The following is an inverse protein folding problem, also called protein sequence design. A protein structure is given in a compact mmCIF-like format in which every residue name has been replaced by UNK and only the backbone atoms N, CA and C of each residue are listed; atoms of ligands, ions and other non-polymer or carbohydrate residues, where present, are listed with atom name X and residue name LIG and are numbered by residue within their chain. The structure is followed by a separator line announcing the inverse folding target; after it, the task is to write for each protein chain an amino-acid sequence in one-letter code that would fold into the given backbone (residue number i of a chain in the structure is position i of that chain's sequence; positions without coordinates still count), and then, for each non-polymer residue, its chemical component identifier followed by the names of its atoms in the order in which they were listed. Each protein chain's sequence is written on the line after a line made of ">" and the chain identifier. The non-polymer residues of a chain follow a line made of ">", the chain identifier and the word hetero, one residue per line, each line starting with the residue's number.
data_IF_479518749549
#
_entry.id   IF_479518749549
#
_cell.length_a   1.000
_cell.length_b   1.000
_cell.length_c   1.000
_cell.angle_alpha   90.00
_cell.angle_beta   90.00
_cell.angle_gamma   90.00
#
_symmetry.space_group_name_H-M   'P 1'
#
loop_
_entity.id
_entity.type
_entity.pdbx_description
1 polymer ?
#
# COMPACT_ATOMS: atom_id res chain seq x y z
N UNK A 1 -4.22 -23.71 24.09
CA UNK A 1 -3.36 -22.30 22.85
C UNK A 1 -2.55 -21.94 23.28
N UNK A 2 -1.53 -21.62 22.19
CA UNK A 2 -0.56 -21.08 22.27
C UNK A 2 -0.60 -19.87 22.01
N UNK A 3 -0.01 -18.55 22.79
CA UNK A 3 -0.11 -17.04 22.84
C UNK A 3 0.99 -16.77 22.27
N UNK A 4 1.85 -17.43 22.59
CA UNK A 4 3.28 -16.84 22.27
C UNK A 4 3.29 -17.42 20.64
N UNK A 5 2.77 -18.30 20.20
CA UNK A 5 2.85 -18.37 18.59
C UNK A 5 1.72 -17.65 17.87
N UNK A 6 0.64 -17.62 18.95
CA UNK A 6 0.19 -16.43 18.02
C UNK A 6 0.76 -14.93 17.63
N UNK A 7 1.52 -14.49 18.83
CA UNK A 7 2.21 -13.65 18.22
C UNK A 7 3.16 -13.98 17.44
N UNK A 8 3.96 -14.85 17.20
CA UNK A 8 4.50 -14.96 16.49
C UNK A 8 4.10 -14.35 15.04
N UNK A 9 3.18 -15.14 14.66
CA UNK A 9 2.18 -15.33 13.45
C UNK A 9 1.72 -13.91 13.32
N UNK A 10 1.41 -13.12 14.28
CA UNK A 10 0.79 -11.83 14.22
C UNK A 10 1.80 -10.95 13.46
N UNK A 11 2.91 -10.98 14.22
CA UNK A 11 4.32 -10.44 14.25
C UNK A 11 4.98 -10.39 12.31
N UNK A 12 4.88 -11.68 12.48
CA UNK A 12 5.28 -12.23 10.76
C UNK A 12 4.35 -11.44 9.75
N UNK A 13 3.37 -11.21 10.19
CA UNK A 13 2.23 -10.71 8.97
C UNK A 13 2.51 -9.23 9.06
N UNK A 14 2.38 -8.99 10.39
CA UNK A 14 2.86 -7.12 10.11
C UNK A 14 4.19 -6.89 9.65
N UNK A 15 5.28 -7.28 9.83
CA UNK A 15 6.41 -7.56 9.15
C UNK A 15 6.46 -7.60 7.82
N UNK A 16 5.55 -8.46 7.12
CA UNK A 16 5.07 -8.68 5.67
C UNK A 16 4.70 -7.13 5.32
N UNK A 17 3.65 -7.16 5.62
CA UNK A 17 2.99 -5.94 5.14
C UNK A 17 3.48 -4.26 5.49
N UNK A 18 4.55 -4.52 6.49
CA UNK A 18 5.55 -3.25 6.62
C UNK A 18 6.60 -3.37 5.35
N UNK A 19 7.19 -4.38 5.20
CA UNK A 19 7.80 -4.61 3.86
C UNK A 19 6.95 -3.85 2.88
N UNK A 20 5.48 -4.59 2.29
CA UNK A 20 4.76 -4.08 1.19
C UNK A 20 4.03 -2.79 1.21
N UNK A 21 3.76 -1.88 2.81
CA UNK A 21 3.88 -0.37 2.40
C UNK A 21 5.13 0.03 2.06
N UNK A 22 6.11 0.04 2.40
CA UNK A 22 8.00 0.40 1.97
C UNK A 22 7.70 0.10 0.39
N UNK A 23 7.19 -1.29 -0.03
CA UNK A 23 6.87 -0.64 -1.71
C UNK A 23 5.85 -0.24 -2.30
N UNK A 24 4.90 -0.12 -1.89
CA UNK A 24 3.83 0.79 -2.33
C UNK A 24 4.55 2.10 -2.27
N UNK A 25 4.48 2.52 -0.99
CA UNK A 25 4.90 3.94 -0.51
C UNK A 25 6.04 4.80 -1.32
N UNK A 26 6.89 3.75 -1.36
CA UNK A 26 8.20 4.11 -1.88
C UNK A 26 8.98 4.32 -3.37
N UNK A 27 7.97 3.20 -3.95
CA UNK A 27 8.21 2.54 -5.51
C UNK A 27 6.55 3.13 -6.11
N UNK A 28 5.43 2.11 -5.88
CA UNK A 28 4.64 1.79 -6.90
C UNK A 28 3.79 3.21 -6.61
N UNK A 29 3.20 3.99 -5.88
CA UNK A 29 2.80 4.99 -5.95
C UNK A 29 3.65 6.64 -6.62
N UNK A 30 5.25 6.51 -6.32
CA UNK A 30 5.36 7.55 -7.03
C UNK A 30 6.15 7.01 -8.44
N UNK A 31 5.60 6.15 -8.86
CA UNK A 31 6.10 5.33 -10.25
C UNK A 31 4.73 6.14 -10.70
N UNK A 32 3.73 5.58 -10.34
CA UNK A 32 2.27 5.69 -10.62
C UNK A 32 2.17 7.51 -10.78
N UNK A 33 2.59 7.94 -10.32
CA UNK A 33 2.46 9.92 -10.29
C UNK A 33 3.07 10.24 -11.55
N UNK A 34 4.47 9.77 -11.78
CA UNK A 34 5.31 9.73 -12.88
C UNK A 34 4.21 9.62 -13.85
N UNK A 35 4.10 8.33 -13.68
CA UNK A 35 3.55 7.81 -15.50
C UNK A 35 2.21 8.86 -15.88
N UNK A 36 1.68 9.29 -15.15
CA UNK A 36 0.63 10.18 -14.55
C UNK A 36 1.00 11.66 -15.44
N UNK A 37 1.94 12.05 -14.99
CA UNK A 37 2.67 13.37 -15.29
C UNK A 37 3.40 13.18 -16.82
N UNK A 38 3.76 11.79 -17.09
CA UNK A 38 4.11 11.98 -18.63
C UNK A 38 3.02 11.69 -19.65
N UNK A 39 1.84 11.23 -19.04
CA UNK A 39 0.95 10.65 -19.68
C UNK A 39 -0.09 12.34 -20.21
N UNK A 40 0.07 12.82 -19.23
CA UNK A 40 -0.64 14.33 -19.16
C UNK A 40 0.56 15.19 -20.52
N UNK A 41 1.46 15.11 -19.95
CA UNK A 41 2.69 16.11 -20.58
C UNK A 41 2.50 15.60 -22.37
N UNK A 42 2.16 14.04 -22.30
CA UNK A 42 2.63 13.57 -23.98
C UNK A 42 1.04 14.08 -24.56
N UNK A 43 0.04 13.89 -23.50
CA UNK A 43 -1.44 14.74 -24.47
C UNK A 43 -1.12 16.29 -24.71
N UNK A 44 -0.99 17.14 -24.09
CA UNK A 44 -0.75 18.23 -24.13
C UNK A 44 0.04 18.45 -25.43
N UNK A 45 0.65 17.45 -25.77
CA UNK A 45 1.90 17.81 -27.02
C UNK A 45 1.32 17.20 -28.20
N UNK A 46 -0.16 16.08 -28.05
CA UNK A 46 -0.72 16.01 -29.45
C UNK A 46 0.34 14.47 -29.40
N UNK A 47 0.92 14.00 -28.82
CA UNK A 47 1.62 12.25 -28.62
C UNK A 47 0.68 11.48 -28.28
N UNK A 48 0.09 11.71 -27.52
CA UNK A 48 -0.88 10.18 -26.69
C UNK A 48 -2.29 11.11 -26.77
N UNK A 49 -3.45 9.86 -26.87
CA UNK A 49 -4.68 10.48 -26.68
C UNK A 49 -5.26 10.31 -25.51
N UNK A 50 -6.49 10.74 -24.92
CA UNK A 50 -6.36 11.27 -23.86
C UNK A 50 -7.10 10.14 -22.95
N UNK A 51 -7.43 9.06 -23.55
CA UNK A 51 -7.67 7.79 -23.09
C UNK A 51 -6.02 7.13 -22.34
N UNK A 52 -5.67 7.38 -22.55
CA UNK A 52 -3.97 7.45 -21.71
C UNK A 52 -3.72 7.99 -20.85
N UNK A 53 -4.06 9.09 -20.34
CA UNK A 53 -4.47 9.63 -19.48
C UNK A 53 -5.59 8.95 -18.48
N UNK A 54 -6.30 8.77 -19.00
CA UNK A 54 -7.25 8.25 -18.28
C UNK A 54 -7.30 6.77 -17.40
N UNK A 55 -6.15 6.31 -18.15
CA UNK A 55 -5.60 5.24 -17.74
C UNK A 55 -4.37 5.11 -16.85
N UNK A 56 -3.70 6.19 -17.13
CA UNK A 56 -2.54 6.90 -15.59
C UNK A 56 -3.31 6.77 -14.99
N UNK A 57 -4.43 7.79 -14.64
CA UNK A 57 -4.90 8.39 -13.15
C UNK A 57 -5.54 6.80 -12.58
N UNK A 58 -6.57 6.12 -13.09
CA UNK A 58 -6.74 5.15 -12.69
C UNK A 58 -5.74 4.40 -11.71
N UNK A 59 -4.70 3.97 -12.70
CA UNK A 59 -3.73 3.40 -11.63
C UNK A 59 -2.99 4.23 -10.52
N UNK A 60 -2.77 5.57 -10.59
CA UNK A 60 -2.61 6.20 -9.55
C UNK A 60 -3.19 5.95 -8.59
N UNK A 61 -4.79 5.59 -8.56
CA UNK A 61 -6.02 5.83 -7.53
C UNK A 61 -5.83 4.38 -6.91
N UNK A 62 -5.38 3.41 -7.90
CA UNK A 62 -4.94 1.94 -7.23
C UNK A 62 -3.84 2.00 -6.60
N UNK A 63 -2.60 2.23 -6.88
CA UNK A 63 -1.86 2.48 -5.96
C UNK A 63 -2.31 3.55 -4.37
N UNK A 64 -3.24 4.56 -4.96
CA UNK A 64 -3.26 5.20 -3.64
C UNK A 64 -4.39 4.75 -2.42
N UNK A 65 -4.90 3.84 -3.16
CA UNK A 65 -6.30 2.96 -2.29
C UNK A 65 -4.99 1.77 -1.56
N UNK A 66 -3.92 1.23 -2.19
CA UNK A 66 -3.57 0.13 -2.08
C UNK A 66 -2.44 0.20 -0.87
N UNK A 67 -2.05 1.49 -1.05
CA UNK A 67 -1.56 2.11 0.34
C UNK A 67 -2.12 2.35 1.42
N UNK A 68 -3.26 3.19 1.47
CA UNK A 68 -4.40 3.26 2.62
C UNK A 68 -4.34 1.70 2.81
N UNK A 69 -4.88 1.09 2.54
CA UNK A 69 -5.22 -0.56 2.47
C UNK A 69 -3.98 -1.23 3.28
N UNK A 70 -3.26 -1.08 3.08
CA UNK A 70 -1.94 -1.89 3.50
C UNK A 70 -1.42 -1.11 4.87
N UNK A 71 -1.84 0.02 4.81
CA UNK A 71 -1.37 0.79 6.30
C UNK A 71 -2.64 0.38 7.46
N UNK A 72 -3.72 0.52 6.72
CA UNK A 72 -5.04 0.30 7.72
C UNK A 72 -4.71 -1.67 8.16
N UNK A 73 -4.33 -2.20 7.23
CA UNK A 73 -4.06 -3.76 7.76
C UNK A 73 -2.60 -3.92 8.77
N UNK A 74 -1.81 -3.11 8.49
CA UNK A 74 -0.38 -2.46 9.61
C UNK A 74 -1.36 -2.35 11.22
N UNK A 75 -2.35 -1.15 10.86
CA UNK A 75 -2.84 -1.11 12.27
C UNK A 75 -3.94 -2.08 12.92
N UNK A 76 -4.60 -3.21 12.10
CA UNK A 76 -5.32 -4.16 12.65
C UNK A 76 -3.87 -4.96 13.64
N UNK A 77 -2.83 -5.55 12.79
CA UNK A 77 -2.14 -6.05 12.95
C UNK A 77 -1.38 -6.06 14.46
N UNK A 78 -0.94 -5.01 14.85
CA UNK A 78 -0.58 -3.99 15.50
C UNK A 78 -1.67 -3.98 16.83
N UNK A 79 -2.80 -3.92 16.55
CA UNK A 79 -3.82 -3.57 17.92
C UNK A 79 -4.33 -5.49 17.94
N UNK A 80 -4.04 -6.45 17.06
CA UNK A 80 -3.83 -8.36 17.69
C UNK A 80 -2.38 -8.59 18.56
N UNK A 81 -1.52 -7.71 18.08
CA UNK A 81 -0.38 -7.66 19.03
C UNK A 81 -0.53 -7.66 20.30
N UNK A 82 -1.27 -5.66 20.18
CA UNK A 82 -1.59 -5.46 21.70
C UNK A 82 -2.01 -5.94 22.55
N UNK A 83 -3.38 -6.21 22.15
CA UNK A 83 -4.47 -7.70 22.84
C UNK A 83 -3.94 -8.65 22.96
N UNK A 84 -3.15 -9.44 22.24
CA UNK A 84 -2.70 -10.45 22.82
C UNK A 84 -1.60 -10.35 24.04
N UNK A 85 -0.63 -9.05 23.74
CA UNK A 85 0.16 -9.18 24.95
C UNK A 85 -0.61 -8.60 26.19
N UNK A 86 -1.59 -7.55 25.95
CA UNK A 86 -2.64 -7.08 27.15
C UNK A 86 -3.37 -8.32 27.92
N UNK A 87 -3.76 -9.76 27.22
CA UNK A 87 -3.81 -10.47 28.23
C UNK A 87 -3.47 -11.43 28.82
N UNK A 88 -1.94 -11.58 28.12
CA UNK A 88 -1.13 -11.81 29.05
C UNK A 88 -0.66 -11.11 30.81
N UNK A 89 -1.24 -10.29 30.31
CA UNK A 89 -0.85 -9.79 32.05
C UNK A 89 -2.25 -9.65 32.34
#
# INVERSE_FOLDING_TARGET
>A
QDVAADIREAKAMLDALAARRRAVTGTTVPNARIALDSAVNAYQLGREEFPAVLAAEQSLRRALVESITVQFEEQVRLAEIERLIGGEL
#
